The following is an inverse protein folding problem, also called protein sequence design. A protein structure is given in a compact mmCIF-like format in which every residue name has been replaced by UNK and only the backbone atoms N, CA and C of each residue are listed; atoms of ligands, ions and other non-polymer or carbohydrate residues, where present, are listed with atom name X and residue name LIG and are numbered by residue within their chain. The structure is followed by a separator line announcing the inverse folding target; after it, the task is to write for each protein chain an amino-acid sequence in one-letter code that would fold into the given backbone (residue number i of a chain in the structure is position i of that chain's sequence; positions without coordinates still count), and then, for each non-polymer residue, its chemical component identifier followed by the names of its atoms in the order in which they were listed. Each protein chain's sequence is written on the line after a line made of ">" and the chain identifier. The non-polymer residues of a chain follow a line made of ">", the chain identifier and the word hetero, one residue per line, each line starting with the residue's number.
data_IF_683386073930
#
_entry.id   IF_683386073930
#
_cell.length_a   1.000
_cell.length_b   1.000
_cell.length_c   1.000
_cell.angle_alpha   90.00
_cell.angle_beta   90.00
_cell.angle_gamma   90.00
#
_symmetry.space_group_name_H-M   'P 1'
#
loop_
_entity.id
_entity.type
_entity.pdbx_description
1 polymer ?
#
# COMPACT_ATOMS: atom_id res chain seq x y z
N UNK A 1 12.65 -3.04 9.64
CA UNK A 1 12.93 -1.69 8.75
C UNK A 1 14.16 -1.00 8.47
N UNK A 2 13.99 -0.55 7.40
CA UNK A 2 15.08 0.22 7.24
C UNK A 2 14.52 2.42 7.27
N UNK A 3 15.08 3.32 7.36
CA UNK A 3 14.56 4.67 7.17
C UNK A 3 14.55 4.32 5.43
N UNK A 4 13.54 5.65 5.19
CA UNK A 4 13.44 6.15 3.88
C UNK A 4 14.50 6.67 3.27
N UNK A 5 15.22 6.59 2.24
CA UNK A 5 15.96 7.93 1.40
C UNK A 5 15.83 7.90 0.67
N UNK A 6 15.97 9.81 0.27
CA UNK A 6 14.82 10.63 -0.67
C UNK A 6 13.59 10.23 -0.63
N UNK A 7 12.95 10.86 -1.51
CA UNK A 7 10.78 10.24 -1.85
C UNK A 7 10.44 8.95 -0.99
N UNK A 8 9.76 8.67 -0.46
CA UNK A 8 9.00 7.90 0.27
C UNK A 8 7.79 7.22 -0.81
N UNK A 9 7.09 8.32 -1.59
CA UNK A 9 6.77 7.89 -2.91
C UNK A 9 7.62 7.97 -4.13
N UNK A 10 7.18 6.25 -4.39
CA UNK A 10 7.73 5.76 -5.62
C UNK A 10 6.98 6.72 -6.79
N UNK A 11 7.73 6.39 -8.07
CA UNK A 11 7.36 6.60 -9.21
C UNK A 11 8.47 5.80 -10.16
N UNK A 12 7.81 4.78 -10.82
CA UNK A 12 8.60 4.04 -11.46
C UNK A 12 8.08 4.07 -13.30
N UNK A 13 8.63 3.05 -14.00
CA UNK A 13 8.43 3.30 -15.64
C UNK A 13 6.86 2.76 -15.53
N UNK A 14 6.37 2.00 -15.10
CA UNK A 14 5.13 1.59 -14.57
C UNK A 14 3.98 2.72 -14.55
N UNK A 15 4.29 3.66 -14.35
CA UNK A 15 3.39 4.84 -13.33
C UNK A 15 2.23 4.39 -14.53
N UNK A 16 1.65 5.07 -15.54
CA UNK A 16 1.01 5.65 -16.15
C UNK A 16 0.22 4.07 -16.33
N UNK A 17 0.57 2.79 -16.65
CA UNK A 17 0.33 1.28 -16.78
C UNK A 17 -0.87 1.40 -15.78
N UNK A 18 -0.46 2.05 -14.21
CA UNK A 18 -0.86 1.33 -12.88
C UNK A 18 -1.84 2.42 -12.92
N UNK A 19 -1.29 3.69 -13.22
CA UNK A 19 -2.69 4.81 -12.86
C UNK A 19 -4.06 4.16 -13.51
N UNK A 20 -3.46 3.80 -14.96
CA UNK A 20 -4.72 3.55 -15.80
C UNK A 20 -5.57 1.91 -15.09
N UNK A 21 -4.99 1.64 -14.89
CA UNK A 21 -5.39 -0.08 -14.06
C UNK A 21 -5.98 0.47 -12.89
N UNK A 22 -5.64 1.51 -12.55
CA UNK A 22 -6.08 2.22 -10.99
C UNK A 22 -7.67 2.77 -11.18
N UNK A 23 -7.69 3.46 -12.24
CA UNK A 23 -8.59 3.78 -12.87
C UNK A 23 -10.04 2.74 -13.14
N UNK A 24 -9.45 2.23 -13.82
CA UNK A 24 -10.60 0.78 -14.72
C UNK A 24 -10.90 0.09 -12.96
N UNK A 25 -10.09 -0.03 -12.40
CA UNK A 25 -10.69 -0.83 -10.89
C UNK A 25 -11.63 -0.01 -10.36
N UNK A 26 -11.78 1.14 -9.84
CA UNK A 26 -11.78 2.23 -8.78
C UNK A 26 -13.27 2.27 -9.84
N UNK A 27 -13.50 2.28 -11.47
CA UNK A 27 -14.79 2.23 -12.24
C UNK A 27 -15.61 1.25 -11.86
N UNK A 28 -15.01 -0.04 -11.76
CA UNK A 28 -15.84 -0.91 -11.56
C UNK A 28 -16.53 -1.59 -10.08
N UNK A 29 -15.27 -1.07 -8.90
CA UNK A 29 -15.18 -1.63 -7.40
C UNK A 29 -14.96 -0.93 -6.71
N UNK A 30 -15.68 0.32 -6.82
CA UNK A 30 -15.08 1.67 -5.73
C UNK A 30 -14.87 1.29 -4.35
N UNK A 31 -16.56 1.12 -4.63
CA UNK A 31 -16.47 0.66 -2.48
C UNK A 31 -16.04 -0.48 -2.37
N UNK A 32 -15.60 -1.51 -2.53
CA UNK A 32 -14.42 -2.30 -2.53
C UNK A 32 -13.13 -1.65 -2.18
N UNK A 33 -12.97 -0.96 -2.89
CA UNK A 33 -11.19 -0.15 -2.80
C UNK A 33 -11.24 1.05 -2.26
N UNK A 34 -12.14 1.61 -2.44
CA UNK A 34 -11.80 3.12 -1.55
C UNK A 34 -12.78 3.11 -0.07
N UNK A 35 -12.65 2.82 1.08
CA UNK A 35 -13.51 2.62 1.99
C UNK A 35 -12.68 4.05 2.76
N UNK A 36 -14.16 4.83 3.85
CA UNK A 36 -13.87 6.14 4.32
C UNK A 36 -14.40 5.42 5.98
N UNK A 37 -14.05 5.63 7.20
CA UNK A 37 -14.68 5.66 8.43
C UNK A 37 -15.14 6.94 8.72
N UNK A 38 -16.48 7.55 9.35
CA UNK A 38 -16.74 9.32 9.60
C UNK A 38 -15.55 9.62 11.08
N UNK A 39 -15.09 10.43 10.50
CA UNK A 39 -13.71 11.70 11.60
C UNK A 39 -12.60 11.10 11.01
N UNK A 40 -12.16 10.74 9.88
CA UNK A 40 -11.13 10.13 9.29
C UNK A 40 -10.71 11.67 8.15
N UNK A 41 -11.65 12.42 7.99
CA UNK A 41 -11.21 13.37 7.22
C UNK A 41 -9.84 14.31 7.04
N UNK A 42 -9.86 14.43 8.15
CA UNK A 42 -8.34 15.54 8.31
C UNK A 42 -7.42 14.22 8.43
N UNK A 43 -7.15 13.26 8.56
CA UNK A 43 -6.30 12.50 8.32
C UNK A 43 -5.95 12.11 6.58
N UNK A 44 -7.18 11.71 6.41
CA UNK A 44 -7.23 11.56 4.84
C UNK A 44 -6.64 12.94 3.78
N UNK A 45 -6.79 14.27 4.08
CA UNK A 45 -6.82 15.73 3.76
C UNK A 45 -5.26 15.39 4.11
N UNK A 46 -4.77 15.23 5.13
CA UNK A 46 -3.18 15.90 5.53
C UNK A 46 -2.00 14.30 5.10
N UNK A 47 -2.76 13.06 4.14
CA UNK A 47 -2.24 12.46 3.83
C UNK A 47 -2.13 12.42 2.08
N UNK A 48 -3.02 13.24 1.47
CA UNK A 48 -3.06 13.42 0.53
C UNK A 48 -2.01 14.65 0.23
N UNK A 49 -1.84 16.10 1.45
CA UNK A 49 -0.85 16.47 1.12
C UNK A 49 0.02 16.21 1.16
N UNK A 50 0.43 15.43 2.50
CA UNK A 50 2.25 14.56 2.56
C UNK A 50 2.99 14.10 0.91
N UNK A 51 1.41 12.72 0.33
CA UNK A 51 1.85 12.61 -0.68
C UNK A 51 2.60 13.25 -1.84
N UNK A 52 1.21 14.28 -2.28
CA UNK A 52 1.58 15.16 -3.66
C UNK A 52 2.40 16.57 -3.20
N UNK A 53 3.04 16.56 -2.18
CA UNK A 53 3.63 17.76 -1.73
C UNK A 53 5.01 17.99 -2.84
N UNK A 54 5.67 16.57 -3.35
CA UNK A 54 6.49 16.87 -4.75
C UNK A 54 5.70 17.59 -6.23
N UNK A 55 4.78 17.40 -6.06
CA UNK A 55 3.79 17.31 -7.65
C UNK A 55 4.05 18.91 -8.07
N UNK A 56 4.06 19.27 -8.89
CA UNK A 56 3.60 20.93 -9.11
C UNK A 56 2.40 20.59 -9.34
N UNK A 57 2.04 21.96 -8.55
CA UNK A 57 0.20 22.57 -8.61
C UNK A 57 0.38 23.51 -9.76
N UNK A 58 -1.09 23.28 -10.10
CA UNK A 58 -1.47 24.32 -11.31
C UNK A 58 -2.55 24.70 -11.37
N UNK A 59 -3.08 25.99 -10.73
CA UNK A 59 -4.03 26.10 -9.71
C UNK A 59 -4.78 25.29 -8.97
N UNK A 60 -5.72 23.90 -9.16
CA UNK A 60 -6.49 23.68 -8.18
C UNK A 60 -6.09 22.43 -8.79
N UNK A 61 -5.01 21.62 -10.30
CA UNK A 61 -4.99 20.79 -10.33
C UNK A 61 -3.46 20.65 -10.06
N UNK A 62 -3.17 19.03 -10.17
CA UNK A 62 -1.77 18.60 -9.87
C UNK A 62 -1.43 18.10 -11.42
N UNK A 63 -0.12 18.57 -11.91
CA UNK A 63 0.54 17.82 -12.71
C UNK A 63 1.80 16.38 -12.77
N UNK A 64 0.50 15.54 -12.70
CA UNK A 64 1.63 13.79 -12.81
C UNK A 64 2.60 13.71 -13.68
N UNK A 65 3.04 13.06 -13.10
CA UNK A 65 4.33 12.35 -13.84
C UNK A 65 4.26 11.91 -15.26
N UNK A 66 3.28 11.83 -15.91
CA UNK A 66 2.77 11.18 -17.12
C UNK A 66 2.13 12.30 -17.70
N UNK A 67 2.17 13.53 -17.32
CA UNK A 67 1.76 14.80 -18.42
C UNK A 67 0.21 15.15 -17.87
N UNK A 68 -0.29 14.50 -17.05
CA UNK A 68 -1.96 14.53 -16.60
C UNK A 68 -2.04 15.88 -16.09
N UNK A 69 -3.37 16.35 -15.82
CA UNK A 69 -3.61 17.46 -14.77
C UNK A 69 -4.55 16.61 -14.34
N UNK A 70 -4.52 16.93 -12.85
CA UNK A 70 -5.53 15.81 -11.89
C UNK A 70 -5.97 16.99 -11.14
N UNK A 71 -7.54 17.54 -11.39
CA UNK A 71 -8.39 18.21 -10.17
C UNK A 71 -8.05 17.68 -8.78
N UNK A 72 -7.53 18.66 -7.76
CA UNK A 72 -7.71 18.57 -6.41
C UNK A 72 -8.99 18.43 -6.09
N UNK A 73 -9.36 17.24 -5.36
CA UNK A 73 -10.70 16.80 -4.61
C UNK A 73 -10.76 16.13 -3.39
N UNK A 74 -11.57 15.19 -3.71
CA UNK A 74 -11.89 14.08 -2.71
C UNK A 74 -10.12 13.22 -2.00
N UNK A 75 -9.88 13.44 -0.80
CA UNK A 75 -8.35 13.15 -0.97
C UNK A 75 -7.70 11.41 -1.32
N UNK A 76 -8.62 10.84 -1.01
CA UNK A 76 -8.53 9.20 -1.60
C UNK A 76 -8.78 9.42 -2.92
N UNK A 77 -9.60 10.01 -3.73
CA UNK A 77 -9.69 10.19 -5.44
C UNK A 77 -8.45 10.67 -5.93
N UNK A 78 -8.04 11.63 -5.22
CA UNK A 78 -6.80 12.62 -5.60
C UNK A 78 -5.65 11.60 -5.80
N UNK A 79 -5.30 11.00 -4.72
CA UNK A 79 -4.45 10.24 -3.99
C UNK A 79 -4.21 8.76 -5.41
N UNK A 80 -5.33 8.39 -5.43
CA UNK A 80 -6.00 7.12 -6.67
C UNK A 80 -5.17 7.94 -7.71
N UNK A 81 -5.12 9.02 -8.23
CA UNK A 81 -5.12 9.21 -9.60
C UNK A 81 -3.89 9.95 -10.50
N UNK A 82 -2.67 9.85 -9.02
CA UNK A 82 -1.70 10.21 -9.11
C UNK A 82 -0.77 9.69 -8.20
N UNK A 83 -0.83 8.92 -7.23
CA UNK A 83 0.30 7.77 -6.80
C UNK A 83 0.38 6.71 -7.11
N UNK A 84 1.18 5.38 -7.28
CA UNK A 84 1.37 4.37 -7.32
C UNK A 84 1.02 3.31 -6.61
N UNK A 85 0.89 3.71 -4.72
CA UNK A 85 1.02 3.38 -4.06
C UNK A 85 -0.93 2.68 -3.71
N UNK A 86 -0.80 1.57 -3.11
CA UNK A 86 -2.23 1.74 -1.81
C UNK A 86 -1.74 2.21 -0.71
N UNK A 87 -3.10 3.32 -0.44
CA UNK A 87 -2.27 4.03 1.11
C UNK A 87 -3.25 3.52 1.83
N UNK A 88 -3.14 3.04 3.40
CA UNK A 88 -3.66 2.69 4.28
C UNK A 88 -3.60 3.39 5.60
N UNK A 89 -4.72 4.40 6.13
CA UNK A 89 -4.61 5.41 7.34
C UNK A 89 -5.15 4.69 8.53
N UNK A 90 -3.92 4.68 9.72
CA UNK A 90 -4.41 4.38 10.76
C UNK A 90 -4.70 5.65 11.70
N UNK A 91 -5.40 5.46 12.50
CA UNK A 91 -5.32 5.70 13.72
C UNK A 91 -5.25 5.67 15.21
N UNK A 92 -4.40 5.92 16.06
CA UNK A 92 -4.14 5.51 16.95
C UNK A 92 -5.82 5.58 18.24
N UNK A 93 -6.67 4.30 18.74
CA UNK A 93 -7.45 4.49 19.31
C UNK A 93 -7.31 3.51 20.58
N UNK A 94 -7.19 4.29 21.82
CA UNK A 94 -7.06 3.81 23.13
C UNK A 94 -5.45 3.20 22.58
N UNK A 95 -5.08 1.68 23.06
CA UNK A 95 -3.43 1.61 23.11
C UNK A 95 -3.45 0.09 21.60
N UNK A 96 -4.30 0.41 20.51
CA UNK A 96 -4.03 0.04 19.28
C UNK A 96 -4.58 1.40 18.36
N UNK A 97 -3.35 0.66 16.69
CA UNK A 97 -4.13 1.71 15.55
C UNK A 97 -4.62 0.96 14.85
N UNK A 98 -5.87 1.69 14.49
CA UNK A 98 -7.30 1.18 13.60
C UNK A 98 -7.11 1.59 12.37
N UNK A 99 -7.36 1.09 11.26
CA UNK A 99 -7.52 0.83 10.19
C UNK A 99 -8.59 2.42 9.83
N UNK A 100 -9.10 3.38 9.49
CA UNK A 100 -9.80 4.80 9.09
C UNK A 100 -10.22 4.67 8.27
N UNK A 101 -9.41 4.69 7.19
CA UNK A 101 -9.36 4.96 6.11
C UNK A 101 -8.46 4.04 4.88
N UNK A 102 -8.93 4.09 3.41
CA UNK A 102 -7.68 3.49 2.50
C UNK A 102 -8.23 2.95 1.20
N UNK A 103 -7.15 3.30 0.59
CA UNK A 103 -7.33 2.89 -1.14
C UNK A 103 -6.12 1.66 -1.08
N UNK A 104 -7.08 0.95 -2.03
CA UNK A 104 -6.69 -0.30 -1.80
C UNK A 104 -6.88 -0.97 -3.62
N UNK A 105 -6.00 -0.89 -4.62
CA UNK A 105 -6.52 -1.51 -5.92
C UNK A 105 -5.72 -2.71 -5.60
N UNK A 106 -4.82 -2.49 -5.32
CA UNK A 106 -3.73 -4.05 -5.91
C UNK A 106 -3.23 -4.80 -4.43
N UNK A 107 -4.30 -5.55 -3.85
CA UNK A 107 -4.19 -6.29 -2.96
C UNK A 107 -3.37 -7.41 -3.14
N UNK A 108 -2.65 -8.45 -1.97
CA UNK A 108 -2.13 -9.21 -2.45
C UNK A 108 -3.13 -10.52 -1.04
N UNK A 109 -4.22 -11.23 -1.95
CA UNK A 109 -5.35 -12.14 -1.52
C UNK A 109 -5.56 -11.82 0.43
N UNK A 110 -6.05 -10.21 0.20
CA UNK A 110 -6.61 -9.80 0.95
C UNK A 110 -8.10 -8.66 0.86
N UNK A 111 -8.94 -8.12 1.43
CA UNK A 111 -10.18 -7.29 1.07
C UNK A 111 -10.05 -6.41 2.30
N UNK A 112 -10.06 -4.80 1.76
CA UNK A 112 -10.12 -4.01 2.46
C UNK A 112 -11.51 -3.33 3.21
N UNK A 113 -13.07 -4.43 3.02
CA UNK A 113 -13.76 -4.35 3.66
C UNK A 113 -13.88 -4.96 4.86
N UNK A 114 -12.95 -6.43 5.10
CA UNK A 114 -12.57 -6.97 6.30
C UNK A 114 -11.56 -6.56 7.17
N UNK A 115 -10.98 -5.44 6.63
CA UNK A 115 -9.69 -4.38 7.81
C UNK A 115 -10.24 -3.48 7.84
N UNK A 116 -11.08 -2.94 7.58
CA UNK A 116 -12.18 -1.53 7.91
C UNK A 116 -12.61 -1.64 8.78
N UNK A 117 -11.83 -0.51 10.12
CA UNK A 117 -12.30 -0.48 11.07
C UNK A 117 -11.66 -1.23 12.55
N UNK A 118 -10.69 -2.24 11.10
CA UNK A 118 -9.93 -3.30 12.54
C UNK A 118 -8.70 -2.77 13.32
N UNK A 119 -8.48 -3.18 14.17
CA UNK A 119 -6.77 -3.06 15.03
C UNK A 119 -6.16 -3.44 14.76
N UNK A 120 -4.31 -3.46 14.08
CA UNK A 120 -3.77 -3.82 13.49
C UNK A 120 -3.65 -5.57 13.90
N UNK A 121 -3.40 -5.63 14.65
CA UNK A 121 -3.83 -7.49 15.71
C UNK A 121 -4.85 -8.25 15.24
N UNK A 122 -6.01 -7.09 14.89
CA UNK A 122 -7.09 -8.21 13.79
C UNK A 122 -7.37 -8.18 12.34
N UNK A 123 -6.17 -7.06 11.67
CA UNK A 123 -5.54 -6.97 10.66
C UNK A 123 -5.24 -8.53 10.59
N UNK A 124 -4.26 -8.94 11.05
CA UNK A 124 -3.42 -9.69 11.05
C UNK A 124 -3.26 -10.98 11.37
N UNK A 125 -4.57 -11.22 11.85
CA UNK A 125 -4.87 -12.67 12.70
C UNK A 125 -5.02 -13.59 11.72
N UNK A 126 -5.38 -13.33 10.22
CA UNK A 126 -5.34 -14.60 9.64
C UNK A 126 -3.89 -14.63 9.09
N UNK A 127 -2.64 -13.91 9.44
CA UNK A 127 -1.56 -14.31 9.28
C UNK A 127 -0.48 -15.70 10.08
N UNK A 128 -0.46 -16.12 10.00
CA UNK A 128 0.06 -17.72 10.73
C UNK A 128 0.66 -16.87 11.83
N UNK A 129 2.32 -16.65 10.94
CA UNK A 129 3.24 -15.83 11.54
C UNK A 129 3.04 -14.99 12.25
N UNK A 130 2.13 -14.13 12.82
CA UNK A 130 1.58 -13.22 13.36
C UNK A 130 1.31 -13.47 14.76
N UNK A 131 2.05 -13.70 15.73
CA UNK A 131 1.94 -13.95 17.18
C UNK A 131 1.68 -12.50 17.84
N UNK A 132 1.45 -13.09 19.43
CA UNK A 132 1.30 -11.81 19.89
C UNK A 132 2.81 -11.30 20.34
N UNK A 133 3.60 -11.79 19.78
CA UNK A 133 5.16 -10.86 20.21
C UNK A 133 5.13 -10.15 18.81
N UNK A 134 4.82 -10.67 18.09
CA UNK A 134 5.07 -9.75 16.32
C UNK A 134 4.04 -8.76 16.54
N UNK A 135 3.14 -8.82 16.93
CA UNK A 135 1.83 -8.46 16.88
C UNK A 135 2.32 -6.95 17.76
N UNK A 136 2.75 -7.16 19.20
CA UNK A 136 3.55 -6.07 19.82
C UNK A 136 4.44 -5.36 19.67
N UNK A 137 5.06 -5.82 18.63
CA UNK A 137 7.09 -5.31 18.21
C UNK A 137 6.76 -4.75 16.46
N UNK A 138 5.13 -4.78 16.10
CA UNK A 138 4.91 -3.88 15.31
C UNK A 138 3.75 -2.94 15.70
N UNK A 139 2.93 -2.95 16.66
CA UNK A 139 2.43 -1.82 17.58
C UNK A 139 3.34 -0.88 18.16
N UNK A 140 4.42 -1.45 18.95
CA UNK A 140 5.38 -0.52 18.92
C UNK A 140 6.82 -0.26 18.17
N UNK A 141 6.64 -0.28 17.27
CA UNK A 141 6.69 0.65 15.83
C UNK A 141 6.01 0.96 15.10
N UNK A 142 4.71 1.35 15.01
CA UNK A 142 3.54 1.88 14.76
C UNK A 142 3.51 3.66 16.27
N UNK A 143 3.65 2.88 17.28
CA UNK A 143 3.82 3.95 18.55
C UNK A 143 4.93 5.19 18.59
N UNK A 144 6.34 4.47 18.07
CA UNK A 144 7.37 4.76 17.62
C UNK A 144 8.29 5.59 16.63
N UNK A 145 6.52 5.61 15.80
CA UNK A 145 6.77 6.29 13.84
C UNK A 145 7.24 7.95 14.34
N UNK A 146 7.61 8.88 13.64
CA UNK A 146 8.15 10.20 14.13
C UNK A 146 7.89 10.86 12.64
N UNK A 147 7.22 11.83 12.86
CA UNK A 147 7.17 12.65 11.57
C UNK A 147 8.27 12.84 10.85
N UNK A 148 8.42 13.26 9.62
CA UNK A 148 9.77 13.39 8.85
C UNK A 148 10.67 12.27 9.24
N UNK A 149 10.48 10.89 9.79
CA UNK A 149 11.32 9.96 9.43
C UNK A 149 10.47 9.10 8.90
N UNK A 150 10.26 8.76 7.50
CA UNK A 150 9.93 7.46 6.92
C UNK A 150 10.43 6.55 6.89
N UNK A 151 9.60 5.59 7.34
CA UNK A 151 10.21 3.92 7.25
C UNK A 151 10.02 3.05 6.72
N UNK A 152 10.67 2.37 5.79
CA UNK A 152 10.33 1.22 4.89
C UNK A 152 10.69 -0.26 5.01
N UNK A 153 10.14 -1.49 4.80
CA UNK A 153 10.24 -2.32 4.00
C UNK A 153 9.86 -3.00 3.18
N UNK A 154 10.72 -4.04 2.47
CA UNK A 154 10.33 -5.26 1.37
C UNK A 154 9.75 -6.20 1.94
N UNK A 155 8.57 -6.96 1.21
CA UNK A 155 8.04 -8.41 1.08
C UNK A 155 7.69 -8.99 -0.42
N UNK A 156 8.09 -10.23 -0.02
CA UNK A 156 8.54 -10.84 -1.31
C UNK A 156 7.53 -12.09 -1.01
N UNK A 157 6.76 -11.98 -2.88
CA UNK A 157 5.61 -13.39 -3.00
C UNK A 157 5.69 -14.13 -3.95
N UNK A 158 5.51 -15.19 -4.23
CA UNK A 158 5.18 -15.99 -5.49
C UNK A 158 3.79 -15.99 -6.25
N UNK A 159 4.35 -15.68 -7.07
CA UNK A 159 2.26 -15.74 -7.71
C UNK A 159 2.65 -16.38 -9.16
N UNK A 160 1.55 -16.94 -9.74
CA UNK A 160 1.94 -18.00 -11.39
C UNK A 160 0.67 -16.98 -11.91
N UNK A 161 -0.13 -15.31 -11.68
CA UNK A 161 -0.65 -14.89 -12.60
C UNK A 161 0.04 -13.27 -12.75
N UNK A 162 0.10 -12.73 -13.39
CA UNK A 162 1.10 -11.06 -13.10
C UNK A 162 -0.39 -10.03 -12.33
N UNK A 163 -1.23 -10.36 -12.43
CA UNK A 163 -2.77 -9.15 -11.87
C UNK A 163 -2.15 -8.84 -10.98
N UNK A 164 -1.82 -7.44 -11.06
CA UNK A 164 -2.00 -6.62 -9.50
C UNK A 164 -2.95 -6.62 -8.63
N UNK A 165 -4.31 -6.59 -9.10
CA UNK A 165 -5.52 -7.02 -7.73
C UNK A 165 -5.91 -8.32 -8.47
N UNK A 166 -5.78 -8.68 -7.11
CA UNK A 166 -5.67 -10.50 -6.26
C UNK A 166 -6.53 -10.02 -5.39
N UNK A 167 -7.79 -9.55 -4.68
CA UNK A 167 -8.27 -9.65 -3.75
C UNK A 167 -8.91 -11.23 -3.00
N UNK A 168 -9.22 -11.58 -1.91
CA UNK A 168 -9.30 -12.77 -1.32
C UNK A 168 -9.87 -12.37 -0.07
N UNK A 169 -11.23 -12.77 -0.15
CA UNK A 169 -11.69 -13.10 1.63
C UNK A 169 -11.39 -14.06 2.26
N UNK A 170 -11.04 -13.95 3.43
CA UNK A 170 -10.46 -14.42 4.62
C UNK A 170 -11.58 -16.26 4.70
N UNK A 171 -12.46 -16.33 4.56
CA UNK A 171 -13.42 -17.66 4.08
C UNK A 171 -12.49 -17.91 2.58
N UNK A 172 -12.15 -17.23 1.56
CA UNK A 172 -12.10 -18.27 0.47
C UNK A 172 -11.22 -19.37 0.73
N UNK A 173 -11.08 -20.35 -0.38
CA UNK A 173 -10.42 -21.82 -0.15
C UNK A 173 -8.36 -21.01 -0.18
N UNK A 174 -8.11 -21.92 0.80
CA UNK A 174 -6.56 -21.73 0.37
C UNK A 174 -6.25 -22.95 -1.30
N UNK A 175 -5.58 -21.31 -1.86
CA UNK A 175 -5.09 -22.08 -3.40
C UNK A 175 -4.00 -22.56 -3.20
N UNK A 176 -3.75 -24.46 -3.97
CA UNK A 176 -2.88 -24.99 -3.99
C UNK A 176 -1.60 -24.09 -4.43
N UNK A 177 -0.40 -23.47 -3.98
CA UNK A 177 0.48 -22.80 -4.91
C UNK A 177 0.98 -23.59 -6.05
N UNK A 178 0.96 -23.02 -7.12
CA UNK A 178 0.96 -23.53 -8.60
C UNK A 178 2.46 -22.59 -8.92
N UNK A 179 3.17 -23.34 -9.56
CA UNK A 179 5.04 -23.04 -9.28
C UNK A 179 4.81 -21.40 -9.83
N UNK A 180 5.57 -19.87 -8.91
CA UNK A 180 5.47 -18.94 -9.38
C UNK A 180 6.10 -19.03 -10.57
N UNK A 181 5.43 -17.88 -11.32
CA UNK A 181 6.29 -17.41 -12.84
C UNK A 181 6.36 -15.85 -12.32
N UNK A 182 5.83 -15.40 -11.70
CA UNK A 182 6.15 -14.02 -11.57
C UNK A 182 6.77 -13.61 -9.92
N UNK A 183 7.96 -12.85 -9.25
CA UNK A 183 7.69 -12.69 -8.26
C UNK A 183 6.88 -11.30 -7.79
N UNK A 184 6.09 -10.98 -7.39
CA UNK A 184 5.44 -10.00 -6.87
C UNK A 184 6.03 -9.25 -5.03
N UNK A 185 7.02 -8.66 -5.50
CA UNK A 185 7.19 -7.19 -4.25
C UNK A 185 6.36 -6.04 -3.65
N UNK A 186 6.46 -5.91 -2.68
CA UNK A 186 5.65 -4.66 -1.80
C UNK A 186 6.77 -4.21 -1.11
N UNK A 187 7.07 -2.57 -1.16
CA UNK A 187 8.17 -1.33 -0.54
C UNK A 187 6.66 -0.87 -0.08
N UNK A 188 6.55 -1.27 1.23
CA UNK A 188 5.54 -0.96 2.43
C UNK A 188 6.16 0.34 3.11
N UNK A 189 5.85 1.46 3.16
CA UNK A 189 6.54 2.37 3.88
C UNK A 189 5.36 3.05 5.19
N UNK A 190 5.89 3.29 6.37
CA UNK A 190 5.48 3.65 7.34
C UNK A 190 5.72 5.19 7.95
N UNK A 191 4.75 6.02 7.73
CA UNK A 191 5.52 7.68 8.90
C UNK A 191 4.26 7.88 9.12
N UNK A 192 4.49 9.31 9.91
CA UNK A 192 3.49 9.39 11.20
C UNK A 192 3.07 11.18 10.13
N UNK A 193 2.04 11.40 10.37
CA UNK A 193 1.54 12.64 9.41
C UNK A 193 1.65 13.82 10.58
N UNK A 194 2.35 14.42 10.59
CA UNK A 194 2.61 15.47 11.31
C UNK A 194 1.70 16.26 12.61
N UNK A 195 0.56 16.60 11.81
CA UNK A 195 -0.65 17.29 12.18
C UNK A 195 -1.81 16.48 13.18
N UNK A 196 -2.33 15.40 12.51
CA UNK A 196 -3.08 14.53 12.98
C UNK A 196 -2.62 13.61 14.14
N UNK A 197 -1.11 13.09 14.28
CA UNK A 197 -0.49 11.92 14.33
C UNK A 197 -0.82 10.29 13.69
N UNK A 198 -2.03 10.70 12.93
CA UNK A 198 -2.15 8.91 12.61
C UNK A 198 -1.25 8.67 11.33
N UNK A 199 -0.90 7.42 11.05
CA UNK A 199 -0.35 6.50 10.26
C UNK A 199 -0.47 6.70 8.99
N UNK A 200 -0.17 6.73 8.05
CA UNK A 200 0.28 6.78 6.73
C UNK A 200 1.18 5.56 6.50
N UNK A 201 0.17 4.76 5.76
CA UNK A 201 0.94 3.07 5.70
C UNK A 201 0.92 3.14 3.80
N UNK A 202 1.79 3.03 3.34
CA UNK A 202 1.79 3.27 1.87
C UNK A 202 2.46 2.23 1.14
N UNK A 203 1.99 0.92 0.25
CA UNK A 203 2.13 0.29 -0.28
C UNK A 203 2.47 0.14 -2.02
N UNK A 204 3.31 0.65 -2.39
CA UNK A 204 3.99 0.00 -3.89
C UNK A 204 4.19 -1.16 -4.17
N UNK A 205 3.79 -1.69 -5.48
CA UNK A 205 3.24 -2.79 -5.93
C UNK A 205 4.38 -3.41 -7.23
N UNK A 206 5.11 -3.95 -7.20
CA UNK A 206 6.14 -4.49 -8.21
C UNK A 206 5.40 -5.87 -8.53
N UNK A 207 5.64 -6.01 -10.26
CA UNK A 207 5.41 -7.40 -10.52
C UNK A 207 6.44 -7.83 -11.48
N UNK A 208 7.40 -8.66 -11.29
CA UNK A 208 8.50 -9.24 -12.45
C UNK A 208 8.19 -10.26 -12.50
N UNK A 209 8.91 -10.59 -13.88
CA UNK A 209 9.15 -11.81 -14.25
C UNK A 209 10.93 -12.39 -13.63
N UNK A 210 11.35 -13.47 -13.43
CA UNK A 210 12.81 -14.07 -12.92
C UNK A 210 13.75 -13.27 -14.34
N UNK A 211 13.72 -13.11 -15.56
CA UNK A 211 14.27 -12.61 -16.15
C UNK A 211 15.04 -11.25 -16.07
N UNK A 212 13.65 -10.84 -15.64
CA UNK A 212 13.84 -8.95 -15.28
C UNK A 212 14.85 -8.81 -13.99
N UNK A 213 15.14 -9.51 -13.47
CA UNK A 213 16.11 -10.01 -11.68
C UNK A 213 17.61 -9.63 -12.49
N UNK A 214 18.82 -8.87 -11.84
CA UNK A 214 19.79 -8.89 -11.60
C UNK A 214 20.38 -10.77 -11.65
N UNK A 215 21.51 -11.20 -11.72
CA UNK A 215 22.51 -12.38 -11.06
C UNK A 215 22.18 -11.93 -9.69
N UNK A 216 22.77 -11.05 -8.99
CA UNK A 216 22.41 -10.77 -7.68
C UNK A 216 21.31 -11.27 -6.80
N UNK A 217 20.60 -10.56 -7.62
CA UNK A 217 18.66 -10.30 -7.26
C UNK A 217 18.20 -12.35 -7.31
N UNK A 218 18.53 -12.52 -8.23
CA UNK A 218 18.06 -14.46 -8.68
C UNK A 218 18.51 -15.11 -7.50
N UNK A 219 19.93 -14.76 -7.40
CA UNK A 219 20.49 -15.39 -6.19
C UNK A 219 20.22 -15.59 -4.59
N UNK A 220 19.33 -14.18 -4.26
CA UNK A 220 19.42 -13.81 -3.15
C UNK A 220 17.98 -13.73 -3.04
N UNK A 221 17.06 -13.92 -4.22
CA UNK A 221 15.19 -14.23 -3.89
C UNK A 221 15.16 -15.05 -2.72
N UNK A 222 13.97 -14.84 -2.15
CA UNK A 222 13.25 -15.77 -0.79
C UNK A 222 12.43 -16.52 -1.26
N UNK A 223 12.46 -16.01 -2.78
CA UNK A 223 10.96 -16.58 -3.35
C UNK A 223 11.06 -17.70 -4.43
N UNK A 224 11.06 -18.67 -4.38
CA UNK A 224 10.90 -19.96 -5.37
C UNK A 224 10.58 -19.77 -6.63
N UNK A 225 10.98 -19.38 -7.77
CA UNK A 225 10.45 -18.92 -8.68
C UNK A 225 10.63 -20.27 -9.59
N UNK A 226 9.72 -20.54 -10.02
CA UNK A 226 9.23 -21.31 -11.72
C UNK A 226 10.67 -20.98 -12.90
N UNK A 227 11.48 -21.87 -13.00
CA UNK A 227 12.54 -21.64 -13.89
C UNK A 227 13.47 -21.01 -13.43
N UNK A 228 14.08 -20.92 -12.05
CA UNK A 228 15.11 -20.91 -11.39
C UNK A 228 15.88 -21.80 -11.00
#
# INVERSE_FOLDING_TARGET
>A
MRPVEGSWVVTDDAYAAQIAEKARLLTAHRDALLRTRPGSEAIQTEAMEAALAHLPRDGESLLTPDGRRVPLGRPLDTLAATVQEDILLLERQGDEHVLVAGLLCFPASWTLAEKMGKPLRRIHAPVAEYDDALAQKVQRLFDRAQPGRPIWRMNALGYADPALHQPRTEAAPKVQPEAARYLRCERQTVLRLPRTGAILFAVHTYVVTPDALTSHQRATCPVPLAGL
#
